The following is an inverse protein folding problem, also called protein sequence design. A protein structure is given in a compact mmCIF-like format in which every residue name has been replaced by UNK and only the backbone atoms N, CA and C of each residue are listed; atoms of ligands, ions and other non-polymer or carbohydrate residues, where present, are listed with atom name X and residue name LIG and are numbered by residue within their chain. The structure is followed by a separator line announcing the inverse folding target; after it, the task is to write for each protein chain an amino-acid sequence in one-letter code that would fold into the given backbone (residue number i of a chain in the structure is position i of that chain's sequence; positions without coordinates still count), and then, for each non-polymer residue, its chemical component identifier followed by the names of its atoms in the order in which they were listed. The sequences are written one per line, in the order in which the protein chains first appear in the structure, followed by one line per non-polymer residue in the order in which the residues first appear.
data_IF_745711584044
#
_entry.id   IF_745711584044
#
_cell.length_a   1.000
_cell.length_b   1.000
_cell.length_c   1.000
_cell.angle_alpha   90.00
_cell.angle_beta   90.00
_cell.angle_gamma   90.00
#
_symmetry.space_group_name_H-M   'P 1'
#
loop_
_entity.id
_entity.type
_entity.pdbx_description
1 polymer ?
#
# COMPACT_ATOMS: atom_id res chain seq x y z
N UNK A 1 -0.20 -8.83 -18.91
CA UNK A 1 0.84 -9.51 -17.40
C UNK A 1 1.39 -10.71 -18.85
N UNK A 2 2.53 -11.24 -18.36
CA UNK A 2 2.91 -12.66 -18.86
C UNK A 2 2.54 -13.54 -17.88
N UNK A 3 2.15 -14.99 -18.37
CA UNK A 3 2.12 -16.82 -17.46
C UNK A 3 2.84 -16.54 -16.80
N UNK A 4 3.83 -16.07 -16.79
CA UNK A 4 4.96 -16.23 -14.99
C UNK A 4 4.82 -15.23 -14.02
N UNK A 5 3.88 -14.11 -14.67
CA UNK A 5 3.51 -12.94 -13.43
C UNK A 5 2.46 -13.20 -12.97
N UNK A 6 1.79 -14.10 -13.57
CA UNK A 6 0.44 -13.82 -13.10
C UNK A 6 -0.01 -15.58 -12.75
N UNK A 7 0.90 -16.06 -12.36
CA UNK A 7 1.41 -17.37 -11.15
C UNK A 7 1.99 -17.28 -9.99
N UNK A 8 3.02 -15.64 -10.13
CA UNK A 8 3.53 -15.09 -9.24
C UNK A 8 2.48 -14.47 -8.21
N UNK A 9 1.49 -13.95 -8.72
CA UNK A 9 0.30 -13.44 -8.09
C UNK A 9 -0.57 -14.40 -6.94
N UNK A 10 -0.32 -15.47 -7.33
CA UNK A 10 -1.42 -16.45 -6.18
C UNK A 10 0.15 -17.08 -5.40
N UNK A 11 1.29 -16.74 -5.19
CA UNK A 11 2.70 -17.22 -4.81
C UNK A 11 1.92 -17.24 -2.96
N UNK A 12 2.12 -16.68 -2.63
CA UNK A 12 1.45 -16.18 -1.03
C UNK A 12 0.32 -17.37 -0.55
N UNK A 13 -0.46 -17.61 -1.18
CA UNK A 13 -1.24 -18.91 -1.17
C UNK A 13 -0.70 -20.09 -1.28
N UNK A 14 -0.10 -20.72 -2.66
CA UNK A 14 -0.17 -21.96 -2.88
C UNK A 14 1.33 -22.43 -2.69
N UNK A 15 2.49 -21.23 -2.64
CA UNK A 15 3.83 -21.69 -2.18
C UNK A 15 4.27 -21.12 -1.30
N UNK A 16 3.58 -20.22 -0.52
CA UNK A 16 4.55 -19.92 0.89
C UNK A 16 4.43 -20.67 1.42
N UNK A 17 5.67 -21.25 2.04
CA UNK A 17 5.96 -21.71 3.64
C UNK A 17 5.42 -21.33 4.81
N UNK A 18 4.87 -22.31 5.46
CA UNK A 18 3.33 -21.77 6.79
C UNK A 18 3.75 -22.48 7.60
N UNK A 19 5.18 -22.35 8.29
CA UNK A 19 6.09 -22.72 9.52
C UNK A 19 5.79 -22.26 10.56
N UNK A 20 4.93 -20.87 10.86
CA UNK A 20 4.53 -20.07 11.94
C UNK A 20 5.84 -19.08 11.69
N UNK A 21 6.78 -18.98 11.14
CA UNK A 21 7.58 -17.86 11.34
C UNK A 21 7.08 -16.78 10.30
N UNK A 22 7.36 -15.55 10.58
CA UNK A 22 7.49 -14.32 9.97
C UNK A 22 8.61 -14.13 8.87
N UNK A 23 7.97 -14.38 7.76
CA UNK A 23 9.08 -14.98 6.39
C UNK A 23 7.89 -14.01 5.15
N UNK A 24 6.86 -13.56 5.27
CA UNK A 24 6.36 -12.82 4.29
C UNK A 24 4.96 -12.03 4.75
N UNK A 25 4.93 -10.63 4.19
CA UNK A 25 3.78 -10.21 4.25
C UNK A 25 2.32 -10.97 5.11
N UNK A 26 2.31 -11.68 4.52
CA UNK A 26 1.10 -12.99 4.37
C UNK A 26 0.96 -13.63 5.95
N UNK A 27 2.14 -13.67 6.68
CA UNK A 27 2.56 -13.92 8.18
C UNK A 27 2.07 -12.97 9.06
N UNK A 28 1.90 -12.03 8.82
CA UNK A 28 1.58 -11.09 9.70
C UNK A 28 0.25 -10.99 10.26
N UNK A 29 0.04 -10.02 11.62
CA UNK A 29 -1.14 -10.21 12.25
C UNK A 29 -2.26 -9.51 11.21
N UNK A 30 -1.93 -8.51 10.84
CA UNK A 30 -2.34 -7.39 10.12
C UNK A 30 -3.48 -8.23 9.22
N UNK A 31 -2.54 -8.75 8.14
CA UNK A 31 -2.85 -10.03 6.90
C UNK A 31 -3.71 -10.29 7.80
N UNK A 32 -3.60 -11.76 8.25
CA UNK A 32 -4.54 -12.59 9.45
C UNK A 32 -6.02 -11.94 9.76
N UNK A 33 -5.37 -10.43 10.51
CA UNK A 33 -6.90 -9.85 10.77
C UNK A 33 -7.45 -9.30 10.20
N UNK A 34 -7.13 -8.86 8.73
CA UNK A 34 -8.39 -8.46 7.26
C UNK A 34 -8.79 -10.04 6.68
N UNK A 35 -7.65 -11.04 6.59
CA UNK A 35 -8.56 -11.80 6.55
C UNK A 35 -9.73 -12.70 6.98
N UNK A 36 -9.58 -13.08 8.07
CA UNK A 36 -10.73 -13.23 9.16
C UNK A 36 -11.82 -12.34 8.77
N UNK A 37 -11.63 -11.10 9.01
CA UNK A 37 -12.75 -10.23 8.82
C UNK A 37 -13.67 -10.04 7.27
N UNK A 38 -13.06 -10.13 6.15
CA UNK A 38 -13.15 -10.59 4.77
C UNK A 38 -13.07 -11.90 4.35
N UNK A 39 -13.26 -12.84 4.53
CA UNK A 39 -13.49 -14.09 3.97
C UNK A 39 -13.73 -14.47 2.63
N UNK A 40 -14.75 -13.62 2.18
CA UNK A 40 -15.07 -13.79 0.78
C UNK A 40 -14.30 -12.89 0.09
N UNK A 41 -13.05 -11.91 0.14
CA UNK A 41 -11.93 -11.63 0.16
C UNK A 41 -11.15 -12.80 0.16
N UNK A 42 -10.41 -13.06 0.77
CA UNK A 42 -9.44 -13.89 1.14
C UNK A 42 -9.63 -15.44 0.56
N UNK A 43 -10.76 -15.61 0.50
CA UNK A 43 -11.30 -17.23 -0.46
C UNK A 43 -10.89 -17.15 -1.83
N UNK A 44 -10.22 -16.09 -2.54
CA UNK A 44 -9.98 -15.35 -4.09
C UNK A 44 -8.11 -15.31 -3.64
N UNK A 45 -7.64 -16.17 -3.75
CA UNK A 45 -6.06 -15.99 -3.89
C UNK A 45 -5.76 -14.76 -4.79
N UNK A 46 -6.21 -14.49 -6.07
CA UNK A 46 -5.59 -13.56 -7.00
C UNK A 46 -6.41 -12.02 -6.34
N UNK A 47 -7.06 -12.47 -5.43
CA UNK A 47 -7.36 -10.90 -5.20
C UNK A 47 -5.87 -9.87 -4.59
N UNK A 48 -5.82 -8.72 -4.76
CA UNK A 48 -4.76 -8.11 -3.97
C UNK A 48 -4.77 -7.10 -3.17
N UNK A 49 -3.66 -7.52 -2.25
CA UNK A 49 -3.46 -6.68 -1.28
C UNK A 49 -1.80 -5.75 -1.41
N UNK A 50 -2.25 -4.31 -1.47
CA UNK A 50 -1.42 -3.40 -1.49
C UNK A 50 -0.90 -2.72 0.14
N UNK A 51 0.72 -2.93 0.30
CA UNK A 51 0.91 -1.52 0.72
C UNK A 51 0.85 -0.30 0.24
N UNK A 52 0.83 1.31 0.60
CA UNK A 52 1.05 2.23 0.49
C UNK A 52 2.06 2.90 0.83
N UNK A 53 3.17 3.28 -0.02
CA UNK A 53 4.48 4.07 0.59
C UNK A 53 4.03 5.44 0.29
N UNK A 54 4.32 6.50 1.21
CA UNK A 54 4.47 8.06 0.49
C UNK A 54 5.32 8.66 1.22
N UNK A 55 6.10 9.36 0.83
CA UNK A 55 7.09 10.40 1.34
C UNK A 55 7.48 11.64 0.67
N UNK A 56 7.42 12.53 0.65
CA UNK A 56 8.22 14.13 0.48
C UNK A 56 9.66 13.46 0.21
N UNK A 57 10.33 13.94 -1.32
CA UNK A 57 12.05 13.96 -1.10
C UNK A 57 12.34 15.23 -2.03
N UNK A 58 13.30 16.11 -1.99
CA UNK A 58 13.72 16.99 -3.30
C UNK A 58 14.95 16.57 -3.95
N UNK A 59 14.36 16.22 -5.46
CA UNK A 59 15.45 15.87 -6.18
C UNK A 59 16.09 17.17 -6.59
N UNK A 60 16.18 18.28 -5.93
CA UNK A 60 17.19 19.32 -6.20
C UNK A 60 18.22 19.73 -5.53
N UNK A 61 17.86 18.83 -4.54
CA UNK A 61 19.09 18.48 -3.38
C UNK A 61 19.88 19.71 -2.51
N UNK A 62 20.42 20.94 -3.83
CA UNK A 62 21.04 22.19 -3.66
C UNK A 62 20.61 23.60 -4.04
N UNK A 63 19.81 23.24 -5.11
CA UNK A 63 18.97 24.46 -5.79
C UNK A 63 18.18 25.26 -5.47
N UNK A 64 17.30 24.45 -4.80
CA UNK A 64 15.85 24.85 -4.35
C UNK A 64 15.75 23.87 -3.05
N UNK A 65 15.54 24.65 -1.64
CA UNK A 65 15.88 24.09 -0.33
C UNK A 65 13.77 24.00 0.05
N UNK A 66 13.42 24.78 -0.61
CA UNK A 66 11.57 24.29 -0.31
C UNK A 66 11.20 23.38 -1.36
N UNK A 67 11.75 22.68 -2.50
CA UNK A 67 10.72 21.86 -3.32
C UNK A 67 10.90 20.50 -2.31
N UNK A 68 9.45 20.41 -2.44
CA UNK A 68 9.34 18.60 -2.03
C UNK A 68 8.61 17.97 -3.36
N UNK A 69 9.11 17.09 -3.48
CA UNK A 69 8.08 15.74 -4.64
C UNK A 69 7.65 14.78 -3.81
N UNK A 70 6.46 14.59 -3.63
CA UNK A 70 5.63 13.45 -3.18
C UNK A 70 5.48 12.27 -4.14
N UNK A 71 6.01 11.07 -4.07
CA UNK A 71 5.55 9.82 -4.21
C UNK A 71 4.30 9.14 -3.71
N UNK A 72 3.52 8.30 -4.76
CA UNK A 72 2.11 7.44 -3.82
C UNK A 72 2.96 6.27 -4.76
N UNK A 73 3.08 5.21 -4.14
CA UNK A 73 4.03 3.86 -4.70
C UNK A 73 2.74 2.70 -3.81
N UNK A 74 2.53 1.64 -4.51
CA UNK A 74 1.84 0.89 -4.26
C UNK A 74 2.43 -0.13 -4.51
N UNK A 75 2.48 -1.75 -3.60
CA UNK A 75 3.27 -2.41 -3.56
C UNK A 75 2.46 -3.62 -3.30
N UNK A 76 2.17 -4.66 -4.66
CA UNK A 76 1.62 -6.31 -4.73
C UNK A 76 2.02 -7.15 -3.62
N UNK A 77 1.87 -7.12 -2.42
CA UNK A 77 2.53 -8.39 -1.84
C UNK A 77 1.74 -9.62 -1.89
N UNK A 78 1.02 -9.65 -2.71
CA UNK A 78 0.42 -10.99 -3.31
C UNK A 78 1.98 -11.76 -4.06
N UNK A 79 2.78 -11.09 -4.53
CA UNK A 79 4.01 -11.76 -4.94
C UNK A 79 5.01 -11.94 -3.66
N UNK A 80 6.18 -13.34 -4.64
CA UNK A 80 7.27 -13.81 -3.75
C UNK A 80 7.88 -12.47 -3.14
N UNK A 81 8.63 -12.88 -2.18
CA UNK A 81 10.19 -11.80 -0.88
C UNK A 81 10.95 -11.29 -2.43
N UNK A 82 11.34 -12.08 -3.52
CA UNK A 82 12.45 -11.58 -4.27
C UNK A 82 11.82 -10.69 -5.63
N UNK A 83 10.59 -10.73 -5.57
CA UNK A 83 9.55 -10.05 -6.26
C UNK A 83 9.33 -8.66 -5.56
N UNK A 84 8.28 -8.86 -4.81
CA UNK A 84 7.40 -7.30 -4.61
C UNK A 84 8.31 -6.65 -4.15
N UNK A 85 9.38 -6.24 -3.48
CA UNK A 85 10.47 -5.39 -3.23
C UNK A 85 11.13 -4.74 -4.56
N UNK A 86 11.27 -5.35 -5.63
CA UNK A 86 11.92 -5.08 -6.81
C UNK A 86 10.85 -3.77 -7.37
N UNK A 87 12.32 -2.85 -7.62
CA UNK A 87 11.31 -1.69 -8.56
C UNK A 87 10.20 -1.99 -9.59
N UNK A 88 10.58 -3.10 -10.65
CA UNK A 88 9.31 -3.30 -11.99
C UNK A 88 8.09 -3.85 -10.74
N UNK A 89 7.78 -4.71 -10.02
CA UNK A 89 6.74 -4.16 -9.13
C UNK A 89 5.99 -3.43 -8.19
N UNK A 90 6.75 -2.28 -8.38
CA UNK A 90 6.18 -0.77 -7.90
C UNK A 90 5.09 -0.30 -9.08
N UNK A 91 4.09 -0.07 -8.31
CA UNK A 91 2.92 0.86 -8.75
C UNK A 91 3.45 2.15 -8.23
N UNK A 92 3.84 2.80 -9.59
CA UNK A 92 3.66 4.49 -9.16
C UNK A 92 2.97 5.03 -9.35
N UNK A 93 1.58 5.41 -8.16
CA UNK A 93 0.15 5.33 -8.55
C UNK A 93 0.38 7.28 -9.39
N UNK A 94 1.02 8.09 -8.46
CA UNK A 94 1.36 9.62 -8.58
C UNK A 94 2.64 9.94 -7.89
N UNK A 95 3.15 11.19 -8.86
CA UNK A 95 3.94 12.16 -8.53
C UNK A 95 3.36 13.37 -8.30
N UNK A 96 3.64 14.21 -7.27
CA UNK A 96 2.50 14.94 -6.39
C UNK A 96 3.96 15.94 -6.54
N UNK A 97 4.69 16.98 -7.73
CA UNK A 97 5.56 17.93 -7.20
C UNK A 97 4.91 18.96 -6.89
N UNK A 98 5.69 19.71 -5.94
CA UNK A 98 5.68 21.41 -5.28
C UNK A 98 6.57 21.88 -4.97
N UNK A 99 6.32 23.03 -4.55
CA UNK A 99 7.53 24.64 -4.32
C UNK A 99 7.51 23.46 -2.62
N UNK A 100 6.31 23.41 -1.84
CA UNK A 100 6.32 22.81 -0.79
C UNK A 100 5.76 21.19 -0.58
N UNK A 101 5.62 20.55 0.38
CA UNK A 101 4.75 19.16 0.42
C UNK A 101 3.27 19.67 0.34
N UNK A 102 2.35 18.74 0.15
CA UNK A 102 1.20 18.76 -0.42
C UNK A 102 0.73 18.95 0.95
N UNK A 103 1.11 19.29 2.17
CA UNK A 103 0.06 19.65 3.05
C UNK A 103 -1.50 18.92 3.05
N UNK A 104 -2.20 19.40 3.60
CA UNK A 104 -3.80 19.31 3.52
C UNK A 104 -4.24 18.89 2.41
N UNK A 105 -3.99 19.52 0.85
CA UNK A 105 -4.41 18.99 -0.24
C UNK A 105 -3.91 18.28 -0.82
N UNK A 106 -3.19 17.22 0.02
CA UNK A 106 -3.05 15.63 -0.19
C UNK A 106 -4.19 15.18 -0.52
N UNK A 107 -5.48 14.88 0.05
CA UNK A 107 -6.68 14.41 -0.18
C UNK A 107 -7.32 14.79 -1.44
N UNK A 108 -7.29 16.12 -2.09
CA UNK A 108 -7.35 16.01 -3.85
C UNK A 108 -6.50 15.02 -4.74
N UNK A 109 -5.41 15.38 -4.34
CA UNK A 109 -4.54 14.26 -4.97
C UNK A 109 -4.81 13.00 -5.19
N UNK A 110 -5.58 12.30 -3.78
CA UNK A 110 -5.34 10.78 -3.61
C UNK A 110 -6.94 10.43 -4.19
N UNK A 111 -7.45 11.75 -3.99
CA UNK A 111 -9.41 11.03 -4.81
C UNK A 111 -8.92 10.11 -5.63
N UNK A 112 -8.47 10.50 -6.78
CA UNK A 112 -8.66 9.42 -8.11
C UNK A 112 -8.09 7.77 -7.48
N UNK A 113 -7.25 7.85 -7.00
CA UNK A 113 -6.38 6.79 -6.18
C UNK A 113 -7.62 5.81 -5.57
N UNK A 114 -8.16 6.80 -4.61
CA UNK A 114 -9.27 6.27 -3.72
C UNK A 114 -10.22 5.50 -4.51
N UNK A 115 -10.72 6.47 -5.53
CA UNK A 115 -12.23 5.82 -6.10
C UNK A 115 -11.34 4.50 -6.81
N UNK A 116 -10.51 4.37 -7.61
CA UNK A 116 -10.19 3.16 -7.86
C UNK A 116 -10.15 2.09 -7.44
N UNK A 117 -9.34 2.18 -5.98
CA UNK A 117 -9.41 1.39 -4.89
C UNK A 117 -10.55 1.12 -5.32
N UNK A 118 -11.96 2.18 -4.53
CA UNK A 118 -13.12 1.54 -4.35
C UNK A 118 -13.76 0.42 -5.11
N UNK A 119 -13.48 1.00 -6.64
CA UNK A 119 -13.85 0.03 -7.50
C UNK A 119 -13.50 -1.59 -7.83
N UNK A 120 -11.98 -1.80 -7.42
CA UNK A 120 -10.95 -2.83 -6.83
C UNK A 120 -11.79 -3.21 -5.59
N UNK A 121 -12.35 -2.51 -4.69
CA UNK A 121 -12.60 -3.47 -3.79
C UNK A 121 -14.24 -3.83 -3.88
N UNK A 122 -14.70 -3.37 -4.79
CA UNK A 122 -16.66 -3.77 -5.31
C UNK A 122 -15.98 -4.75 -6.29
N UNK A 123 -15.63 -4.74 -7.22
CA UNK A 123 -14.79 -5.83 -8.28
C UNK A 123 -15.05 -5.48 -9.87
N UNK A 124 -13.44 -5.85 -10.42
CA UNK A 124 -13.60 -5.60 -12.01
C UNK A 124 -13.26 -6.92 -12.02
N UNK A 125 -13.97 -7.00 -13.66
CA UNK A 125 -13.64 -8.46 -14.54
C UNK A 125 -12.25 -8.24 -14.91
N UNK A 126 -11.45 -9.34 -15.48
CA UNK A 126 -10.10 -9.51 -15.54
C UNK A 126 -10.26 -10.70 -16.40
N UNK A 127 -9.25 -10.81 -17.01
CA UNK A 127 -8.44 -11.79 -17.66
C UNK A 127 -7.30 -12.64 -16.87
N UNK A 128 -7.41 -13.75 -16.99
CA UNK A 128 -6.33 -14.59 -15.95
C UNK A 128 -5.86 -15.40 -17.19
N UNK A 129 -4.59 -14.90 -17.67
CA UNK A 129 -3.67 -15.51 -18.72
C UNK A 129 -2.97 -16.85 -18.29
N UNK A 130 -3.16 -17.46 -16.90
CA UNK A 130 -2.63 -18.51 -16.60
C UNK A 130 -3.84 -19.61 -16.61
N UNK A 131 -5.28 -19.64 -16.32
CA UNK A 131 -6.40 -20.40 -16.12
C UNK A 131 -7.30 -20.11 -17.53
N UNK A 132 -6.48 -19.10 -18.39
CA UNK A 132 -7.31 -18.72 -20.04
C UNK A 132 -9.02 -18.40 -19.49
N UNK A 133 -9.29 -17.46 -18.18
CA UNK A 133 -10.72 -17.28 -17.48
C UNK A 133 -10.89 -16.38 -17.56
N UNK A 134 -11.72 -15.75 -17.72
CA UNK A 134 -12.30 -14.17 -17.34
C UNK A 134 -12.42 -14.44 -14.98
N UNK A 135 -11.77 -13.87 -14.87
CA UNK A 135 -12.33 -13.42 -13.22
C UNK A 135 -12.62 -12.37 -12.67
N UNK A 136 -13.26 -12.09 -11.63
CA UNK A 136 -13.59 -10.67 -10.50
C UNK A 136 -12.14 -10.61 -10.07
N UNK A 137 -11.10 -9.56 -9.92
CA UNK A 137 -10.19 -9.02 -9.67
C UNK A 137 -10.92 -8.32 -8.67
N UNK A 138 -10.18 -8.71 -7.34
CA UNK A 138 -10.11 -7.56 -6.16
C UNK A 138 -9.58 -6.99 -5.52
N UNK A 139 -9.06 -5.74 -4.83
CA UNK A 139 -8.16 -5.20 -4.53
C UNK A 139 -8.38 -4.76 -3.05
N UNK A 140 -7.09 -4.72 -2.04
CA UNK A 140 -7.13 -3.17 -0.80
C UNK A 140 -6.24 -3.41 -0.44
N UNK A 141 -6.34 -2.57 0.46
CA UNK A 141 -4.83 -1.50 1.04
C UNK A 141 -4.60 -2.18 2.55
N UNK A 142 -3.63 -2.55 2.68
CA UNK A 142 -3.45 -3.36 4.25
C UNK A 142 -2.85 -2.47 5.10
N UNK A 143 -1.90 -1.92 4.77
CA UNK A 143 -1.21 -0.65 5.31
C UNK A 143 -0.52 0.58 4.64
N UNK A 144 -0.40 1.41 5.41
CA UNK A 144 0.54 2.50 4.77
C UNK A 144 1.97 2.65 5.34
N UNK A 145 3.03 3.24 4.61
CA UNK A 145 4.39 2.71 4.93
C UNK A 145 4.68 4.34 5.06
N UNK A 146 5.08 5.09 5.85
CA UNK A 146 5.31 6.76 5.95
C UNK A 146 6.14 7.04 7.25
N UNK A 147 6.81 7.55 7.20
CA UNK A 147 7.35 8.91 7.98
C UNK A 147 6.56 9.44 8.94
N UNK A 148 6.97 9.72 9.58
CA UNK A 148 5.64 10.31 10.80
C UNK A 148 5.28 11.87 10.46
N UNK A 149 5.97 12.85 9.54
CA UNK A 149 5.52 14.00 8.30
C UNK A 149 4.91 13.41 7.43
N UNK A 150 4.94 12.38 6.63
CA UNK A 150 3.85 12.27 5.97
C UNK A 150 2.78 11.48 6.31
N UNK A 151 2.84 10.66 7.48
CA UNK A 151 1.87 10.20 7.89
C UNK A 151 0.47 11.41 8.48
N UNK A 152 1.59 12.49 8.89
CA UNK A 152 0.51 13.70 9.34
C UNK A 152 -0.29 14.16 7.94
N UNK A 153 0.49 14.28 7.23
CA UNK A 153 -0.41 14.73 5.62
C UNK A 153 -1.24 13.63 5.57
N UNK A 154 -1.22 12.55 5.01
CA UNK A 154 -2.15 11.48 4.96
C UNK A 154 -3.67 11.10 5.42
N UNK A 155 -3.28 11.35 6.98
CA UNK A 155 -4.17 11.24 7.60
C UNK A 155 -4.92 11.80 8.59
N UNK A 156 -4.31 13.32 7.95
CA UNK A 156 -4.63 14.62 9.20
C UNK A 156 -4.51 14.44 10.80
N UNK A 157 -3.67 14.07 11.19
CA UNK A 157 -3.13 13.81 11.96
C UNK A 157 -2.03 14.62 12.71
N UNK A 158 -2.56 15.18 14.09
CA UNK A 158 -1.30 15.80 14.51
C UNK A 158 -0.11 15.02 14.85
N UNK A 159 1.38 14.86 14.42
CA UNK A 159 2.29 14.89 15.10
C UNK A 159 2.94 15.86 15.78
N UNK A 160 2.82 16.68 16.62
CA UNK A 160 3.31 17.47 17.26
C UNK A 160 2.22 17.73 19.15
N UNK A 161 3.23 18.11 19.52
CA UNK A 161 2.87 18.04 21.03
C UNK A 161 2.25 16.75 21.64
N UNK A 162 0.62 17.00 22.51
CA UNK A 162 0.19 15.92 23.15
C UNK A 162 -0.22 14.62 22.41
N UNK A 163 -1.11 15.42 20.77
CA UNK A 163 -1.02 14.07 19.95
C UNK A 163 -0.04 13.45 19.06
N UNK A 164 1.29 13.68 19.32
CA UNK A 164 2.23 13.30 18.28
C UNK A 164 1.80 11.92 18.30
N UNK A 165 1.66 11.13 19.09
CA UNK A 165 1.74 9.76 19.21
C UNK A 165 0.15 8.62 18.66
N UNK A 166 -0.34 8.79 17.70
CA UNK A 166 -0.88 8.07 17.21
C UNK A 166 -1.81 6.96 17.91
N UNK A 167 -0.80 6.16 18.38
CA UNK A 167 -1.35 5.31 19.24
C UNK A 167 -2.12 5.52 20.97
N UNK A 168 -0.92 6.79 21.58
CA UNK A 168 -1.38 6.92 22.97
C UNK A 168 -2.19 8.08 23.11
N UNK A 169 -2.38 9.14 21.61
CA UNK A 169 -3.25 10.32 21.27
C UNK A 169 -3.14 11.07 22.77
N UNK A 170 -4.15 11.33 23.32
CA UNK A 170 -4.37 12.85 24.31
C UNK A 170 -3.47 11.89 25.48
N UNK A 171 -3.60 10.50 25.32
CA UNK A 171 -2.80 10.16 27.05
C UNK A 171 -1.27 9.70 26.73
N UNK A 172 -1.05 10.66 25.84
CA UNK A 172 0.53 10.39 25.76
C UNK A 172 1.24 11.30 27.02
N UNK A 173 1.77 10.30 27.55
CA UNK A 173 2.60 10.96 28.53
C UNK A 173 4.28 11.48 28.75
N UNK A 174 4.51 12.57 28.66
CA UNK A 174 6.25 12.91 28.48
C UNK A 174 6.58 12.49 29.88
N UNK A 175 8.02 12.03 29.58
CA UNK A 175 8.15 12.28 31.17
C UNK A 175 9.52 12.97 31.55
#
# INVERSE_FOLDING_TARGET
MSSKTAESMTWHHDQRTDDGLLRHPADSLAWKSFDNKFPSFASYPRSVRFGLASDGFNPYKIMSISYSTWLVVLVPYNLPLWLYMKQSSFILSMIIPGEKGPGNDIDIYLQPLIEELKQLWARVETYDVLRNENFYLRAALLWTINDFSAYANLFGWSTKERYACPCCAAQTCSK
#
